data_IF_891835297329
#
_entry.id   IF_891835297329
#
_cell.length_a   1.000
_cell.length_b   1.000
_cell.length_c   1.000
_cell.angle_alpha   90.00
_cell.angle_beta   90.00
_cell.angle_gamma   90.00
#
_symmetry.space_group_name_H-M   'P 1'
#
loop_
_entity.id
_entity.type
_entity.pdbx_description
1 polymer ?
#
# COMPACT_ATOMS: atom_id res chain seq x y z
N UNK A 1 -8.98 -25.75 -40.11
CA UNK A 1 -8.83 -24.83 -39.82
C UNK A 1 -8.47 -24.59 -37.97
N UNK A 2 -7.52 -23.68 -38.15
CA UNK A 2 -6.61 -23.81 -36.90
C UNK A 2 -7.33 -22.30 -36.19
N UNK A 3 -8.22 -22.74 -34.52
CA UNK A 3 -9.01 -21.81 -33.99
C UNK A 3 -7.37 -21.10 -32.99
N UNK A 4 -7.60 -19.88 -33.43
CA UNK A 4 -6.89 -18.71 -32.71
C UNK A 4 -7.06 -18.41 -31.49
N UNK A 5 -6.54 -19.07 -30.40
CA UNK A 5 -6.73 -18.73 -28.52
C UNK A 5 -6.11 -17.58 -28.60
N UNK A 6 -7.30 -17.05 -28.33
CA UNK A 6 -6.96 -15.45 -27.86
C UNK A 6 -6.42 -15.45 -26.62
N UNK A 7 -5.20 -14.86 -26.69
CA UNK A 7 -4.18 -14.20 -25.75
C UNK A 7 -4.86 -13.58 -24.79
N UNK A 8 -5.64 -13.82 -23.72
CA UNK A 8 -6.19 -13.22 -22.81
C UNK A 8 -5.32 -12.93 -21.86
N UNK A 9 -5.22 -11.34 -21.77
CA UNK A 9 -3.97 -10.70 -21.13
C UNK A 9 -3.88 -10.96 -19.93
N UNK A 10 -3.50 -11.89 -18.22
CA UNK A 10 -3.38 -11.89 -17.22
C UNK A 10 -4.01 -10.62 -16.59
N UNK A 11 -4.84 -10.33 -15.86
CA UNK A 11 -5.37 -9.09 -15.26
C UNK A 11 -4.46 -9.35 -14.04
N UNK A 12 -3.43 -7.99 -14.12
CA UNK A 12 -2.76 -7.84 -12.76
C UNK A 12 -3.46 -7.72 -11.69
N UNK A 13 -2.96 -8.05 -10.12
CA UNK A 13 -3.43 -8.72 -9.15
C UNK A 13 -2.76 -7.56 -7.96
N UNK A 14 -3.47 -7.10 -6.92
CA UNK A 14 -2.43 -6.16 -5.85
C UNK A 14 -1.51 -7.36 -5.28
N UNK A 15 -0.43 -7.08 -5.21
CA UNK A 15 0.55 -7.37 -4.12
C UNK A 15 0.06 -8.22 -3.05
N UNK A 16 -0.61 -7.02 -1.96
CA UNK A 16 -0.96 -7.23 -0.92
C UNK A 16 -2.32 -7.78 -0.33
N UNK A 17 -3.28 -8.01 -1.44
CA UNK A 17 -4.60 -8.67 -0.92
C UNK A 17 -4.81 -9.42 -2.54
N UNK A 18 -3.84 -9.16 -2.93
CA UNK A 18 -4.77 -10.79 -3.87
C UNK A 18 -5.80 -9.93 -5.07
N UNK A 19 -6.42 -8.61 -5.20
CA UNK A 19 -7.54 -8.24 -6.15
C UNK A 19 -7.47 -7.89 -7.18
N UNK A 20 -7.86 -7.86 -8.05
CA UNK A 20 -7.77 -7.46 -9.36
C UNK A 20 -7.62 -5.95 -9.32
N UNK A 21 -6.49 -5.64 -9.86
CA UNK A 21 -5.88 -3.70 -9.66
C UNK A 21 -4.92 -3.58 -10.60
N UNK A 22 -5.23 -2.25 -11.58
CA UNK A 22 -4.50 -2.25 -12.50
C UNK A 22 -2.78 -1.74 -12.26
N UNK A 23 -2.95 -1.50 -10.50
CA UNK A 23 -1.55 -0.79 -10.00
C UNK A 23 -0.92 -2.13 -9.09
N UNK A 24 0.15 -2.25 -8.70
CA UNK A 24 1.08 -3.44 -8.11
C UNK A 24 0.68 -3.30 -6.47
N UNK A 25 -0.02 -1.85 -6.02
CA UNK A 25 -0.83 -2.31 -4.56
C UNK A 25 -1.91 -1.21 -5.17
N UNK A 26 -3.39 -1.81 -4.91
CA UNK A 26 -4.32 -1.28 -4.99
C UNK A 26 -4.39 0.06 -4.11
N UNK A 27 -5.56 0.90 -4.59
CA UNK A 27 -6.00 1.90 -4.07
C UNK A 27 -6.18 1.91 -2.67
N UNK A 28 -6.96 1.10 -1.84
CA UNK A 28 -6.97 0.97 -0.68
C UNK A 28 -5.85 0.18 0.42
N UNK A 29 -5.10 -0.39 0.04
CA UNK A 29 -4.07 -1.44 0.11
C UNK A 29 -2.86 -0.34 0.38
N UNK A 30 -2.73 0.91 -0.50
CA UNK A 30 -1.94 1.93 -0.52
C UNK A 30 -2.69 3.15 0.44
N UNK A 31 -3.59 3.51 0.73
CA UNK A 31 -4.51 4.13 1.79
C UNK A 31 -4.25 3.29 3.37
N UNK A 32 -4.05 2.02 3.58
CA UNK A 32 -3.94 2.09 4.52
C UNK A 32 -2.64 2.00 5.36
N UNK A 33 -1.35 1.63 3.66
CA UNK A 33 0.14 1.84 4.68
C UNK A 33 0.29 2.91 4.91
N UNK A 34 -0.09 4.41 3.84
CA UNK A 34 -0.23 6.03 4.31
C UNK A 34 -0.21 5.94 5.31
N UNK A 35 -1.74 5.29 5.97
CA UNK A 35 -2.35 5.86 7.37
C UNK A 35 -1.57 5.31 8.27
N UNK A 36 -0.78 3.85 8.24
CA UNK A 36 -0.12 3.71 9.39
C UNK A 36 1.40 4.07 9.41
N UNK A 37 1.98 4.69 8.18
CA UNK A 37 3.10 5.35 8.36
C UNK A 37 2.81 6.59 9.15
N UNK A 38 1.63 7.94 8.81
CA UNK A 38 1.42 8.60 9.42
C UNK A 38 0.96 8.47 10.80
N UNK A 39 0.33 7.22 11.17
CA UNK A 39 0.39 7.07 12.52
C UNK A 39 1.52 6.66 12.95
N UNK A 40 2.64 6.54 12.67
CA UNK A 40 3.86 5.82 13.62
C UNK A 40 4.41 7.11 13.40
N UNK A 41 4.66 8.05 12.30
CA UNK A 41 5.22 8.85 12.14
C UNK A 41 4.61 9.96 13.93
N UNK A 42 3.41 10.53 13.74
CA UNK A 42 2.77 11.29 14.67
C UNK A 42 3.32 10.37 16.18
N UNK A 43 3.25 9.30 16.25
CA UNK A 43 3.78 8.48 17.44
C UNK A 43 5.22 9.38 17.56
N UNK A 44 6.00 9.04 17.11
CA UNK A 44 7.59 9.47 17.19
C UNK A 44 7.58 10.41 17.33
N UNK A 45 6.92 11.64 16.74
CA UNK A 45 6.87 13.00 16.59
C UNK A 45 6.59 13.72 18.07
N UNK A 46 5.40 12.44 18.99
CA UNK A 46 4.27 12.69 20.28
C UNK A 46 5.49 12.10 21.46
N UNK A 47 6.70 11.09 21.12
CA UNK A 47 7.48 10.81 22.23
C UNK A 47 9.00 11.30 22.03
N UNK A 48 9.21 12.08 20.78
CA UNK A 48 10.72 12.94 20.66
C UNK A 48 10.10 13.92 21.26
N UNK A 49 9.02 14.83 21.56
CA UNK A 49 8.80 16.11 22.41
C UNK A 49 8.60 15.84 23.97
N UNK A 50 9.27 15.01 24.52
CA UNK A 50 9.58 14.65 25.99
C UNK A 50 10.54 14.39 26.56
N UNK A 51 11.61 14.68 25.91
CA UNK A 51 12.99 14.62 26.76
C UNK A 51 14.34 15.55 26.54
N UNK A 52 14.06 16.72 26.11
CA UNK A 52 15.30 17.60 26.51
C UNK A 52 15.03 19.24 26.44
N UNK A 53 14.22 19.17 27.04
CA UNK A 53 13.60 20.90 27.69
C UNK A 53 13.09 21.07 29.04
N UNK A 54 13.38 20.78 30.34
CA UNK A 54 13.75 21.05 31.70
C UNK A 54 15.38 21.32 31.81
N UNK A 55 15.99 21.96 31.87
CA UNK A 55 17.10 22.34 33.05
C UNK A 55 16.62 22.98 33.91
#
# INVERSE_FOLDING_TARGET
>A
MATRKSARKPIPKCQLCGRPSASVICEACGAKVRAEAMRRKQQIEKGGRTDTGRR
#
